data_IF_051410190163
#
_entry.id   IF_051410190163
#
_cell.length_a   1.000
_cell.length_b   1.000
_cell.length_c   1.000
_cell.angle_alpha   90.00
_cell.angle_beta   90.00
_cell.angle_gamma   90.00
#
_symmetry.space_group_name_H-M   'P 1'
#
loop_
_entity.id
_entity.type
_entity.pdbx_description
1 polymer ?
#
# COMPACT_ATOMS: atom_id res chain seq x y z
N UNK A 1 -15.35 -10.07 -0.62
CA UNK A 1 -15.66 -8.57 -0.54
C UNK A 1 -15.95 -8.27 -2.14
N UNK A 2 -16.90 -6.66 -2.20
CA UNK A 2 -17.53 -6.11 -3.56
C UNK A 2 -16.32 -4.53 -3.43
N UNK A 3 -16.12 -4.87 -4.67
CA UNK A 3 -15.56 -3.45 -5.72
C UNK A 3 -16.24 -3.08 -6.20
N UNK A 4 -16.12 -1.80 -7.07
CA UNK A 4 -17.00 -1.14 -7.76
C UNK A 4 -15.57 -0.73 -9.03
N UNK A 5 -15.92 -0.83 -10.63
CA UNK A 5 -15.12 -0.96 -11.45
C UNK A 5 -16.41 -0.38 -12.46
N UNK A 6 -16.37 1.03 -13.38
CA UNK A 6 -17.28 1.95 -14.00
C UNK A 6 -18.53 2.16 -13.45
N UNK A 7 -18.79 2.15 -11.63
CA UNK A 7 -19.84 2.03 -12.00
C UNK A 7 -20.60 0.77 -11.19
N UNK A 8 -19.79 -0.62 -11.87
CA UNK A 8 -20.56 -1.62 -11.41
C UNK A 8 -19.93 -2.33 -10.66
N UNK A 9 -20.73 -3.12 -9.41
CA UNK A 9 -20.61 -3.69 -8.34
C UNK A 9 -20.04 -5.39 -8.50
N UNK A 10 -18.69 -5.64 -8.30
CA UNK A 10 -18.33 -7.06 -8.40
C UNK A 10 -18.38 -7.83 -6.94
N UNK A 11 -18.86 -8.82 -7.09
CA UNK A 11 -17.64 -9.67 -6.04
C UNK A 11 -16.17 -10.42 -6.14
N UNK A 12 -15.63 -10.41 -5.14
CA UNK A 12 -13.87 -10.35 -4.90
C UNK A 12 -13.90 -11.03 -4.24
N UNK A 13 -13.07 -12.18 -4.28
CA UNK A 13 -12.27 -13.02 -3.00
C UNK A 13 -11.08 -13.20 -3.54
N UNK A 14 -9.87 -12.42 -3.22
CA UNK A 14 -8.71 -12.47 -3.25
C UNK A 14 -7.89 -14.03 -2.30
N UNK A 15 -7.65 -14.64 -2.95
CA UNK A 15 -6.81 -15.66 -2.56
C UNK A 15 -5.38 -15.72 -2.05
N UNK A 16 -4.58 -14.70 -2.59
CA UNK A 16 -3.09 -14.29 -2.22
C UNK A 16 -3.31 -12.74 -1.70
N UNK A 17 -2.77 -11.95 -0.79
CA UNK A 17 -2.31 -10.82 -0.92
C UNK A 17 -0.58 -10.37 -0.47
N UNK A 18 -0.06 -10.17 -1.46
CA UNK A 18 1.16 -9.47 -1.45
C UNK A 18 1.26 -7.98 -1.39
N UNK A 19 2.61 -7.71 -0.60
CA UNK A 19 2.64 -6.12 -0.45
C UNK A 19 4.25 -6.57 -1.06
N UNK A 20 4.66 -5.20 -1.99
CA UNK A 20 5.92 -5.34 -2.65
C UNK A 20 6.39 -4.24 -2.51
N UNK A 21 7.79 -4.07 -1.40
CA UNK A 21 8.67 -3.21 -0.76
C UNK A 21 9.89 -3.16 -1.70
N UNK A 22 10.40 -1.91 -1.54
CA UNK A 22 11.56 -1.27 -2.54
C UNK A 22 11.40 -1.75 -4.27
N UNK A 23 10.40 -1.41 -4.22
CA UNK A 23 9.74 -1.22 -5.91
C UNK A 23 10.26 0.25 -7.06
N UNK A 24 11.19 0.58 -6.12
CA UNK A 24 11.58 2.29 -6.67
C UNK A 24 12.06 1.80 -8.08
N UNK A 25 11.84 2.55 -9.52
CA UNK A 25 12.30 2.31 -10.67
C UNK A 25 13.90 2.74 -10.49
N UNK A 26 14.33 3.66 -9.82
CA UNK A 26 15.35 4.11 -10.17
C UNK A 26 16.52 2.83 -8.63
N UNK A 27 17.10 2.27 -9.39
CA UNK A 27 17.88 1.12 -8.35
C UNK A 27 19.00 1.25 -7.59
N UNK A 28 19.46 2.63 -8.44
CA UNK A 28 20.10 3.19 -7.54
C UNK A 28 19.71 4.38 -5.89
N UNK A 29 18.80 4.72 -6.45
CA UNK A 29 17.62 5.61 -5.11
C UNK A 29 17.97 4.25 -4.24
N UNK A 30 17.05 3.23 -4.70
CA UNK A 30 16.77 2.02 -3.39
C UNK A 30 18.00 1.22 -3.22
N UNK A 31 19.22 0.90 -3.74
CA UNK A 31 19.88 1.02 -2.99
C UNK A 31 20.71 1.51 -2.25
N UNK A 32 20.66 2.99 -2.64
CA UNK A 32 21.38 4.17 -1.27
C UNK A 32 20.23 4.18 -0.33
N UNK A 33 19.35 3.82 -0.50
CA UNK A 33 17.53 3.49 0.80
C UNK A 33 18.58 2.27 1.61
N UNK A 34 19.28 1.66 1.07
CA UNK A 34 19.06 0.35 1.44
C UNK A 34 20.71 0.19 2.45
N UNK A 35 21.47 0.96 1.89
CA UNK A 35 22.51 1.49 2.56
C UNK A 35 22.47 2.40 3.45
N UNK A 36 21.41 2.92 3.41
CA UNK A 36 21.27 4.03 4.71
C UNK A 36 20.45 3.54 5.96
N UNK A 37 19.67 2.47 5.72
CA UNK A 37 18.92 1.39 6.80
C UNK A 37 20.00 0.46 7.05
N UNK A 38 20.99 0.26 6.48
CA UNK A 38 21.58 -0.55 7.10
C UNK A 38 23.16 -0.07 8.14
N UNK A 39 22.94 1.52 8.41
CA UNK A 39 23.96 2.14 8.46
C UNK A 39 23.29 2.55 10.25
N UNK A 40 21.90 2.23 10.30
CA UNK A 40 21.35 2.27 11.74
C UNK A 40 20.99 1.12 12.25
N UNK A 41 21.53 -0.06 11.42
CA UNK A 41 21.00 -1.53 12.41
C UNK A 41 20.04 -2.31 11.21
N UNK A 42 19.82 -1.83 10.11
CA UNK A 42 18.12 -2.57 9.81
C UNK A 42 19.21 -3.35 8.53
N UNK A 43 18.81 -4.78 8.68
CA UNK A 43 18.99 -5.76 7.51
C UNK A 43 18.53 -5.31 6.04
N UNK A 44 19.71 -5.56 5.42
CA UNK A 44 19.30 -6.17 3.83
C UNK A 44 18.30 -6.60 3.99
N UNK A 45 17.40 -6.16 2.64
CA UNK A 45 16.53 -7.14 2.20
C UNK A 45 17.32 -8.56 1.53
N UNK A 46 16.68 -9.58 1.49
CA UNK A 46 17.46 -10.11 0.49
C UNK A 46 17.44 -10.10 -1.04
N UNK A 47 16.50 -10.45 -1.30
CA UNK A 47 16.02 -9.76 -2.79
C UNK A 47 15.51 -8.20 -3.01
N UNK A 48 15.43 -7.38 -3.86
CA UNK A 48 15.16 -6.61 -4.22
C UNK A 48 14.04 -6.64 -5.21
N UNK A 49 13.10 -6.53 -5.43
CA UNK A 49 12.23 -5.68 -4.69
C UNK A 49 11.64 -6.52 -3.24
N UNK A 50 11.35 -6.47 -1.99
CA UNK A 50 11.05 -7.65 -1.19
C UNK A 50 9.38 -8.26 -1.19
N UNK A 51 9.25 -9.28 -1.26
CA UNK A 51 7.92 -9.60 -1.31
C UNK A 51 7.16 -10.16 0.24
N UNK A 52 6.37 -9.58 0.75
CA UNK A 52 5.55 -9.65 2.34
C UNK A 52 4.65 -10.62 1.61
N UNK A 53 4.04 -11.67 1.80
CA UNK A 53 2.73 -12.60 1.54
C UNK A 53 2.40 -12.67 3.43
N UNK A 54 1.20 -11.85 3.41
CA UNK A 54 0.66 -11.94 4.34
C UNK A 54 -1.47 -12.34 4.04
N UNK A 55 -1.67 -12.54 5.05
CA UNK A 55 -3.67 -13.13 5.36
C UNK A 55 -4.35 -11.65 4.61
N UNK A 56 -4.91 -12.42 3.39
CA UNK A 56 -6.31 -11.61 2.40
C UNK A 56 -7.07 -11.54 4.29
N UNK A 57 -7.03 -12.08 5.44
CA UNK A 57 -8.20 -11.77 6.54
C UNK A 57 -7.72 -10.00 6.89
N UNK A 58 -6.64 -9.72 6.14
CA UNK A 58 -6.65 -8.06 6.47
C UNK A 58 -6.76 -7.04 5.74
N UNK A 59 -7.54 -7.57 4.72
CA UNK A 59 -8.26 -6.87 3.24
C UNK A 59 -9.71 -6.33 4.01
N UNK A 60 -9.37 -4.91 4.12
CA UNK A 60 -11.10 -4.22 4.18
C UNK A 60 -11.56 -3.07 3.32
N UNK A 61 -12.17 -2.99 2.79
CA UNK A 61 -13.09 -1.64 3.08
C UNK A 61 -13.94 -0.75 3.81
N UNK A 62 -13.65 -1.33 4.96
CA UNK A 62 -13.90 -0.53 6.43
C UNK A 62 -13.82 0.74 6.68
N UNK A 63 -14.47 1.93 6.84
CA UNK A 63 -13.87 3.37 6.99
C UNK A 63 -13.33 3.84 8.46
N UNK A 64 -13.02 2.34 9.14
CA UNK A 64 -11.94 2.32 10.58
C UNK A 64 -11.32 1.28 10.55
N UNK A 65 -9.82 1.42 10.81
CA UNK A 65 -9.25 -0.18 11.37
C UNK A 65 -9.25 0.22 12.79
N UNK A 66 -8.36 -0.75 13.57
CA UNK A 66 -8.47 -0.88 15.08
C UNK A 66 -6.88 -0.99 15.27
N UNK A 67 -5.96 -0.35 16.26
CA UNK A 67 -4.62 -1.09 16.59
C UNK A 67 -4.27 -0.66 17.93
N UNK A 68 -2.96 -1.23 18.34
CA UNK A 68 -2.85 -1.11 19.54
C UNK A 68 -1.65 -0.30 19.54
N UNK A 69 -1.59 0.67 20.63
CA UNK A 69 -0.99 2.21 20.71
C UNK A 69 -0.86 3.01 19.33
N UNK A 70 -0.50 3.89 19.73
CA UNK A 70 -0.46 5.08 18.66
C UNK A 70 0.98 5.18 17.41
N UNK A 71 1.27 4.04 17.69
CA UNK A 71 2.46 4.28 16.99
C UNK A 71 2.30 3.11 15.28
N UNK A 72 1.31 3.65 15.31
CA UNK A 72 1.35 2.81 13.70
C UNK A 72 0.79 3.74 12.36
N UNK A 73 1.30 3.95 11.59
CA UNK A 73 0.57 4.56 10.41
C UNK A 73 0.16 3.98 8.98
N UNK A 74 -0.63 4.56 8.30
CA UNK A 74 -1.27 4.21 6.64
C UNK A 74 0.16 4.44 6.08
N UNK A 75 0.19 3.97 5.33
CA UNK A 75 1.37 3.96 3.87
C UNK A 75 0.57 3.62 2.15
N UNK A 76 -0.16 4.97 1.44
CA UNK A 76 -0.64 5.02 0.35
C UNK A 76 -0.05 4.01 -1.00
N UNK A 77 -0.58 2.68 -1.43
CA UNK A 77 0.07 2.35 -2.29
C UNK A 77 -1.15 2.42 -3.58
N UNK A 78 -0.38 1.57 -5.11
CA UNK A 78 -1.40 1.57 -5.91
C UNK A 78 -1.48 -0.08 -5.42
N UNK A 79 -2.54 -0.01 -5.53
CA UNK A 79 -3.24 -2.44 -5.43
C UNK A 79 -3.32 -2.69 -6.67
N UNK A 80 -3.36 -3.69 -7.35
CA UNK A 80 -3.23 -3.94 -8.34
C UNK A 80 -4.20 -5.80 -7.93
N UNK A 81 -5.35 -6.21 -8.74
CA UNK A 81 -6.13 -7.18 -7.97
C UNK A 81 -6.19 -8.13 -9.45
N UNK A 82 -5.96 -9.37 -9.64
CA UNK A 82 -6.33 -10.10 -10.52
C UNK A 82 -8.28 -10.70 -10.32
N UNK A 83 -9.28 -10.53 -10.63
CA UNK A 83 -9.76 -11.30 -10.60
C UNK A 83 -10.28 -11.98 -12.18
N UNK A 84 -10.59 -13.33 -12.06
CA UNK A 84 -11.05 -14.34 -13.66
C UNK A 84 -9.99 -13.79 -14.35
N UNK A 85 -8.57 -13.83 -14.45
CA UNK A 85 -7.38 -12.79 -15.40
C UNK A 85 -7.46 -11.78 -15.89
N UNK A 86 -8.67 -10.84 -15.55
CA UNK A 86 -8.50 -9.32 -15.69
C UNK A 86 -7.95 -8.92 -14.54
N UNK A 87 -6.70 -7.94 -15.01
CA UNK A 87 -6.38 -6.68 -14.12
C UNK A 87 -6.75 -5.46 -13.70
N UNK A 88 -7.08 -5.40 -12.39
CA UNK A 88 -7.54 -3.75 -11.82
C UNK A 88 -6.34 -3.29 -11.02
N UNK A 89 -7.03 -2.07 -11.45
CA UNK A 89 -6.23 -0.78 -10.36
C UNK A 89 -6.91 -0.27 -9.18
N UNK A 90 -7.03 -0.44 -8.20
CA UNK A 90 -7.05 0.33 -7.08
C UNK A 90 -5.69 1.17 -5.84
N UNK A 91 -6.64 1.89 -4.66
CA UNK A 91 -5.91 2.65 -4.27
C UNK A 91 -6.11 1.83 -2.53
N UNK A 92 -4.86 1.83 -1.36
CA UNK A 92 -4.93 1.07 -0.63
C UNK A 92 -3.36 1.31 0.28
N UNK A 93 -4.21 1.38 1.92
CA UNK A 93 -3.07 1.56 2.53
C UNK A 93 -2.09 0.41 3.55
N UNK A 94 -0.95 0.39 2.71
CA UNK A 94 -0.23 -0.86 3.59
C UNK A 94 0.38 -0.50 5.10
N UNK A 95 -1.13 -0.35 5.98
CA UNK A 95 -1.44 -0.01 7.13
C UNK A 95 -0.18 -0.92 8.15
N UNK A 96 1.23 0.21 8.86
CA UNK A 96 2.09 -0.72 9.44
C UNK A 96 2.32 -0.08 10.44
N UNK A 97 2.83 -1.41 11.93
CA UNK A 97 3.08 -1.13 13.06
C UNK A 97 4.36 -0.97 12.97
N UNK A 98 4.71 0.30 13.77
CA UNK A 98 6.37 0.99 13.30
C UNK A 98 7.06 0.41 14.69
N UNK A 99 6.60 0.33 15.76
CA UNK A 99 7.23 -0.57 16.52
C UNK A 99 7.73 -1.67 16.20
N UNK A 100 7.19 -2.79 15.86
CA UNK A 100 7.08 -4.21 15.17
C UNK A 100 7.57 -3.59 14.07
N UNK A 101 8.22 -3.28 13.29
CA UNK A 101 8.60 -2.89 11.83
C UNK A 101 10.07 -2.92 12.14
N UNK A 102 10.72 -1.91 13.24
CA UNK A 102 11.62 -1.73 13.90
C UNK A 102 12.48 -3.40 13.89
N UNK A 103 11.48 -4.12 14.65
CA UNK A 103 11.88 -5.79 15.04
C UNK A 103 11.43 -6.85 13.31
N UNK A 104 11.04 -6.60 13.12
CA UNK A 104 10.21 -7.28 11.51
C UNK A 104 9.22 -6.53 10.99
N UNK A 105 9.71 -6.48 9.42
CA UNK A 105 8.71 -5.88 8.78
C UNK A 105 7.55 -6.72 8.35
N UNK A 106 8.32 -7.92 7.75
CA UNK A 106 7.05 -9.38 7.61
C UNK A 106 5.63 -8.96 8.74
N UNK A 107 5.88 -9.20 9.89
CA UNK A 107 5.25 -9.08 11.14
C UNK A 107 4.79 -7.94 11.60
N UNK A 108 5.19 -6.88 11.12
CA UNK A 108 4.28 -5.44 11.56
C UNK A 108 3.30 -4.94 10.44
N UNK A 109 3.48 -5.86 9.16
CA UNK A 109 2.31 -5.71 8.04
C UNK A 109 1.50 -6.85 8.86
N UNK A 110 1.87 -8.13 8.63
CA UNK A 110 0.71 -8.95 9.44
C UNK A 110 -0.07 -8.83 10.56
N UNK A 111 0.20 -7.61 11.70
CA UNK A 111 -0.58 -7.19 12.55
C UNK A 111 -1.85 -6.09 12.42
N UNK A 112 -1.29 -5.79 11.30
CA UNK A 112 -2.59 -4.52 10.97
C UNK A 112 -3.47 -4.97 9.35
N UNK A 113 -4.48 -4.46 9.59
CA UNK A 113 -5.47 -4.48 8.61
C UNK A 113 -5.08 -3.63 7.57
N UNK A 114 -5.30 -3.94 6.29
CA UNK A 114 -5.03 -2.96 4.82
C UNK A 114 -6.14 -2.65 4.12
N UNK A 115 -6.19 -1.69 4.50
CA UNK A 115 -7.78 -0.48 3.90
C UNK A 115 -7.41 -0.17 2.87
N UNK A 116 -8.77 -0.66 1.75
CA UNK A 116 -8.81 -0.42 0.15
C UNK A 116 -9.73 0.46 -0.04
N UNK A 117 -9.86 1.51 -1.37
CA UNK A 117 -10.97 1.32 -1.84
C UNK A 117 -11.91 0.71 -2.03
N UNK A 118 -13.08 0.94 -2.51
CA UNK A 118 -13.82 -0.30 -3.07
C UNK A 118 -14.07 0.34 -4.38
N UNK A 119 -13.34 1.57 -5.30
CA UNK A 119 -13.31 1.89 -6.38
C UNK A 119 -11.94 1.41 -7.12
N UNK A 120 -12.26 0.50 -7.84
CA UNK A 120 -10.84 0.47 -9.22
C UNK A 120 -11.61 0.84 -10.62
N UNK A 121 -10.29 0.86 -11.35
CA UNK A 121 -9.70 1.10 -12.80
C UNK A 121 -9.42 -0.36 -13.43
N UNK A 122 -10.12 -0.40 -14.87
CA UNK A 122 -9.06 -1.50 -15.62
C UNK A 122 -7.73 -0.91 -15.37
N UNK A 123 -6.51 -2.32 -15.28
CA UNK A 123 -5.55 -1.86 -15.74
C UNK A 123 -5.12 -1.01 -16.67
N UNK A 124 -5.44 -2.15 -17.97
CA UNK A 124 -5.34 -1.69 -19.51
C UNK A 124 -5.65 -0.03 -19.17
N UNK A 125 -6.50 0.71 -18.66
CA UNK A 125 -7.19 1.69 -18.92
C UNK A 125 -6.01 2.89 -18.56
N UNK A 126 -5.02 2.81 -17.55
CA UNK A 126 -4.15 3.11 -17.56
C UNK A 126 -2.51 2.65 -17.30
N UNK A 127 -2.22 1.62 -17.93
CA UNK A 127 -1.05 1.29 -18.03
C UNK A 127 -0.24 1.75 -19.07
N UNK A 128 -0.35 2.92 -20.35
CA UNK A 128 0.78 3.30 -21.36
C UNK A 128 0.95 5.06 -20.42
N UNK A 129 -0.04 4.80 -19.50
CA UNK A 129 0.17 6.57 -18.74
C UNK A 129 0.49 6.26 -17.46
N UNK A 130 1.02 4.94 -16.80
CA UNK A 130 1.36 4.56 -15.60
C UNK A 130 1.85 5.72 -14.64
N UNK A 131 2.75 6.44 -15.46
CA UNK A 131 4.01 7.17 -14.65
C UNK A 131 3.30 8.53 -14.42
N UNK A 132 2.45 9.09 -14.84
CA UNK A 132 1.58 10.19 -15.06
C UNK A 132 -0.18 10.37 -13.84
N UNK A 133 -0.31 8.69 -13.17
CA UNK A 133 -1.15 9.30 -12.71
C UNK A 133 -0.67 9.49 -11.20
N UNK A 134 -1.01 10.67 -10.58
CA UNK A 134 -0.67 10.79 -9.20
C UNK A 134 -1.25 9.97 -8.10
N UNK A 135 -0.46 10.21 -6.92
CA UNK A 135 -0.44 9.52 -5.71
C UNK A 135 -0.39 10.55 -4.86
N UNK A 136 -1.42 11.27 -3.67
CA UNK A 136 -1.15 11.90 -3.06
C UNK A 136 -2.22 11.02 -1.65
N UNK A 137 -1.29 11.39 0.39
CA UNK A 137 -1.79 10.92 1.00
C UNK A 137 -1.72 11.96 1.94
N UNK A 138 -2.55 11.89 3.12
CA UNK A 138 -2.71 12.41 4.49
C UNK A 138 -3.01 11.94 5.97
N UNK A 139 -2.29 12.00 6.70
CA UNK A 139 -2.54 11.95 8.16
C UNK A 139 -3.77 12.71 8.58
N UNK A 140 -5.06 12.44 9.05
CA UNK A 140 -6.00 12.99 9.94
C UNK A 140 -5.04 13.19 11.50
N UNK A 141 -4.86 14.39 11.84
CA UNK A 141 -4.24 14.69 13.19
C UNK A 141 -5.64 15.95 13.76
N UNK A 142 -6.35 15.48 14.49
CA UNK A 142 -7.14 16.36 15.13
C UNK A 142 -7.86 16.67 14.46
N UNK A 143 -8.52 16.14 13.90
CA UNK A 143 -8.95 16.84 12.47
C UNK A 143 -8.97 17.09 11.21
N UNK A 144 -7.17 17.50 11.24
CA UNK A 144 -6.52 18.39 10.39
C UNK A 144 -5.74 17.28 9.28
N UNK A 145 -5.67 17.65 8.28
CA UNK A 145 -5.09 16.63 7.39
C UNK A 145 -3.98 17.40 6.57
N UNK A 146 -3.06 16.53 7.56
CA UNK A 146 -1.64 16.99 7.04
C UNK A 146 -0.91 16.08 6.34
N UNK A 147 -0.65 16.97 5.04
CA UNK A 147 0.28 16.16 3.97
C UNK A 147 1.31 14.74 3.90
N UNK A 148 0.91 13.52 3.61
CA UNK A 148 1.92 12.58 4.03
C UNK A 148 2.75 12.44 3.21
N UNK A 149 2.55 12.11 2.05
CA UNK A 149 3.02 11.19 0.56
C UNK A 149 2.42 11.54 -0.29
N UNK A 150 3.33 12.66 -1.90
CA UNK A 150 3.26 13.35 -2.79
C UNK A 150 3.84 12.55 -4.00
N UNK A 151 3.51 12.34 -5.12
CA UNK A 151 4.64 11.97 -6.27
C UNK A 151 3.49 11.15 -7.74
N UNK A 152 4.65 10.67 -8.20
CA UNK A 152 3.38 9.89 -9.05
C UNK A 152 3.92 8.48 -9.02
N UNK A 153 2.77 7.41 -9.78
CA UNK A 153 3.33 6.11 -9.65
C UNK A 153 4.42 5.65 -10.90
N UNK A 154 5.05 7.12 -11.46
CA UNK A 154 6.33 6.68 -12.20
C UNK A 154 7.32 6.60 -11.13
N UNK A 155 7.49 6.75 -10.26
CA UNK A 155 8.24 5.99 -8.94
C UNK A 155 8.62 4.84 -8.46
N UNK A 156 7.62 4.04 -9.38
CA UNK A 156 7.61 2.21 -9.12
C UNK A 156 7.60 1.70 -10.28
N UNK A 157 8.41 0.68 -10.09
CA UNK A 157 8.21 -0.69 -11.15
C UNK A 157 6.91 -0.84 -11.66
N UNK A 158 6.57 -0.74 -13.13
CA UNK A 158 5.42 -0.94 -14.21
C UNK A 158 4.91 -2.30 -13.66
N UNK A 159 3.74 -2.04 -13.65
CA UNK A 159 2.88 -3.70 -12.93
C UNK A 159 3.42 -4.52 -13.62
N UNK A 160 3.52 -4.69 -15.13
CA UNK A 160 4.00 -5.77 -16.02
C UNK A 160 5.26 -6.06 -15.76
N UNK A 161 6.31 -5.47 -15.18
CA UNK A 161 7.90 -5.81 -14.68
C UNK A 161 7.83 -6.55 -13.07
N UNK A 162 6.65 -5.82 -12.45
CA UNK A 162 6.36 -6.80 -10.84
C UNK A 162 5.71 -7.84 -10.74
N UNK A 163 5.24 -7.61 -11.99
CA UNK A 163 3.94 -9.35 -11.92
C UNK A 163 5.25 -10.45 -12.67
N UNK A 164 6.46 -9.68 -13.77
CA UNK A 164 7.15 -11.17 -14.10
C UNK A 164 8.09 -11.05 -12.98
N UNK A 165 8.31 -10.21 -12.20
CA UNK A 165 8.87 -10.77 -10.69
C UNK A 165 8.07 -11.60 -9.86
N UNK A 166 7.42 -11.19 -9.62
CA UNK A 166 6.30 -12.32 -8.71
C UNK A 166 5.99 -13.76 -9.52
N UNK A 167 6.20 -13.93 -10.71
CA UNK A 167 5.63 -14.77 -11.38
C UNK A 167 6.94 -15.78 -11.34
N UNK A 168 8.09 -15.42 -11.74
CA UNK A 168 9.46 -15.71 -11.61
C UNK A 168 9.87 -16.16 -10.36
N UNK A 169 9.61 -15.79 -8.98
CA UNK A 169 9.52 -16.02 -7.94
C UNK A 169 8.40 -17.02 -7.40
N UNK A 170 7.95 -17.37 -7.81
CA UNK A 170 6.92 -18.77 -7.45
C UNK A 170 5.51 -17.82 -6.51
N UNK A 171 5.24 -16.68 -6.76
CA UNK A 171 4.47 -15.87 -5.85
C UNK A 171 2.79 -16.21 -6.63
N UNK A 172 2.90 -16.23 -7.52
CA UNK A 172 1.34 -16.03 -8.47
C UNK A 172 0.64 -16.71 -7.77
N UNK A 173 -0.54 -16.16 -8.17
CA UNK A 173 -1.50 -17.48 -7.60
C UNK A 173 -3.16 -16.23 -8.18
N UNK A 174 -4.18 -17.10 -8.76
CA UNK A 174 -5.06 -16.49 -9.17
C UNK A 174 -5.89 -15.90 -8.43
N UNK A 175 -6.36 -14.63 -8.64
CA UNK A 175 -7.25 -14.00 -8.32
C UNK A 175 -6.32 -13.47 -6.82
N UNK A 176 -5.15 -13.05 -7.06
CA UNK A 176 -4.00 -12.33 -5.66
C UNK A 176 -4.40 -10.55 -5.87
N UNK A 177 -3.59 -9.92 -4.89
CA UNK A 177 -3.75 -8.52 -4.85
C UNK A 177 -2.42 -8.33 -4.31
N UNK A 178 -2.26 -7.73 -4.94
CA UNK A 178 -0.56 -6.57 -4.88
C UNK A 178 -0.67 -5.17 -4.52
N UNK A 179 0.38 -4.94 -3.35
CA UNK A 179 0.20 -3.82 -2.96
C UNK A 179 1.38 -3.19 -3.30
N UNK A 180 2.12 -2.31 -4.28
CA UNK A 180 2.82 -2.15 -5.30
C UNK A 180 4.03 -0.97 -5.06
N UNK A 181 4.29 -0.63 -3.31
CA UNK A 181 5.07 0.31 -3.17
C UNK A 181 4.31 1.41 -2.96
N UNK A 182 5.02 2.34 -2.08
CA UNK A 182 4.80 3.34 -1.18
C UNK A 182 5.76 4.55 -1.70
N UNK A 183 5.23 5.81 -1.19
CA UNK A 183 5.95 7.33 -1.92
C UNK A 183 6.76 7.55 -0.37
N UNK A 184 8.28 7.93 -0.63
CA UNK A 184 8.60 8.36 0.49
C UNK A 184 7.97 9.38 1.68
N UNK A 185 7.81 9.35 2.77
CA UNK A 185 6.98 10.88 3.21
C UNK A 185 7.84 11.89 3.06
N UNK A 186 7.01 12.94 2.84
CA UNK A 186 7.17 14.27 2.54
C UNK A 186 8.66 14.58 4.18
N UNK A 187 7.88 14.59 4.51
CA UNK A 187 8.57 15.51 6.00
C UNK A 187 10.14 14.70 6.40
N UNK A 188 10.24 12.90 5.99
CA UNK A 188 10.97 12.09 6.40
C UNK A 188 9.94 11.56 7.39
N UNK A 189 9.11 11.54 8.10
CA UNK A 189 9.03 11.53 9.56
C UNK A 189 7.97 10.88 9.97
N UNK A 190 7.82 10.08 10.77
CA UNK A 190 6.40 9.35 10.24
C UNK A 190 5.54 10.49 11.35
N UNK A 191 4.35 10.55 10.72
CA UNK A 191 2.84 11.00 11.65
C UNK A 191 2.08 10.20 12.35
N UNK A 192 1.66 10.14 12.85
CA UNK A 192 1.05 9.41 13.68
C UNK A 192 -0.49 10.03 13.98
N UNK A 193 -1.90 9.61 13.55
CA UNK A 193 -3.08 10.16 13.45
C UNK A 193 -3.95 9.38 13.42
N UNK A 194 -5.69 10.42 13.86
CA UNK A 194 -6.83 9.44 14.09
C UNK A 194 -8.01 9.20 13.03
N UNK A 195 -6.75 9.63 11.53
CA UNK A 195 -7.28 8.64 10.57
C UNK A 195 -6.36 9.02 9.22
N UNK A 196 -6.27 8.26 7.96
CA UNK A 196 -5.69 8.59 6.91
C UNK A 196 -6.32 8.22 6.11
N UNK A 197 -5.89 9.29 4.97
CA UNK A 197 -6.61 9.62 3.64
C UNK A 197 -5.79 9.43 2.91
N UNK A 198 -6.44 9.01 1.09
CA UNK A 198 -5.45 8.93 0.18
C UNK A 198 -6.35 8.87 -1.55
N UNK A 199 -5.57 9.46 -2.18
CA UNK A 199 -6.28 9.87 -3.37
C UNK A 199 -4.90 9.26 -4.63
N UNK A 200 -5.39 8.75 -5.52
CA UNK A 200 -5.09 8.29 -6.55
C UNK A 200 -5.82 9.74 -8.00
N UNK A 201 -5.11 9.78 -8.77
CA UNK A 201 -5.65 10.92 -9.76
C UNK A 201 -5.02 10.89 -11.24
N UNK A 202 -6.30 10.08 -11.84
CA UNK A 202 -5.70 10.41 -13.31
C UNK A 202 -6.16 12.23 -13.94
N UNK A 203 -4.76 13.00 -14.17
CA UNK A 203 -5.22 14.03 -14.78
C UNK A 203 -5.54 14.16 -15.99
N UNK A 204 -5.46 13.24 -17.19
CA UNK A 204 -6.37 13.03 -18.21
C UNK A 204 -7.65 12.84 -18.84
N UNK A 205 -8.21 12.18 -17.88
CA UNK A 205 -9.77 11.87 -17.61
C UNK A 205 -10.61 12.21 -16.43
N UNK A 206 -9.77 12.75 -15.90
CA UNK A 206 -10.39 13.40 -14.37
C UNK A 206 -10.71 12.91 -13.12
N UNK A 207 -10.22 11.39 -13.26
CA UNK A 207 -10.77 10.42 -12.08
C UNK A 207 -9.79 10.24 -11.24
N UNK A 208 -10.41 10.16 -10.22
CA UNK A 208 -10.10 9.91 -8.81
C UNK A 208 -10.48 8.58 -8.27
N UNK A 209 -9.83 7.79 -7.77
CA UNK A 209 -10.07 6.64 -6.63
C UNK A 209 -9.73 7.34 -5.08
N UNK A 210 -10.50 7.16 -4.19
CA UNK A 210 -9.83 8.17 -3.14
C UNK A 210 -10.05 6.64 -1.55
N UNK A 211 -9.62 6.80 -0.73
CA UNK A 211 -9.42 5.63 0.42
C UNK A 211 -9.25 6.86 1.53
N UNK A 212 -10.19 6.97 2.25
CA UNK A 212 -10.47 7.42 3.92
C UNK A 212 -10.71 6.71 4.79
N UNK A 213 -10.20 6.55 6.09
CA UNK A 213 -10.43 5.46 7.01
C UNK A 213 -10.02 5.93 8.57
N UNK A 214 -11.05 5.92 9.62
CA UNK A 214 -10.74 6.51 10.94
C UNK A 214 -9.37 4.93 11.66
N UNK A 215 -8.56 5.67 12.68
CA UNK A 215 -7.48 4.78 13.33
C UNK A 215 -8.41 4.71 15.20
N UNK A 216 -8.98 3.61 15.68
CA UNK A 216 -9.17 3.45 16.57
C UNK A 216 -8.60 2.78 17.47
N UNK A 217 -7.58 3.37 18.46
CA UNK A 217 -6.90 2.80 19.71
C UNK A 217 -7.42 2.19 20.49
N UNK A 218 -6.78 0.11 20.53
CA UNK A 218 -7.60 -0.29 21.42
C UNK A 218 -6.93 -0.24 22.67
N UNK A 219 -7.31 -0.53 23.55
CA UNK A 219 -7.05 -0.47 25.18
C UNK A 219 -5.99 -1.92 25.27
N UNK A 220 -4.20 -1.47 25.47
CA UNK A 220 -3.32 -2.12 25.92
C UNK A 220 -3.54 -2.77 27.38
N UNK A 221 -3.91 -4.06 27.71
CA UNK A 221 -3.91 -4.70 28.76
C UNK A 221 -2.33 -4.71 29.64
N UNK A 222 -1.39 -4.19 28.86
CA UNK A 222 -0.04 -4.49 29.33
C UNK A 222 0.47 -3.64 29.93
N UNK A 223 -0.05 -2.05 29.72
CA UNK A 223 0.28 -1.21 30.18
C UNK A 223 -0.86 -0.13 31.13
N UNK A 224 -1.58 -1.19 31.96
CA UNK A 224 -1.94 -0.87 33.29
C UNK A 224 -1.41 0.00 34.00
#
# INVERSE_FOLDING_TARGET
>A
MNIIVSGKSMEVTPKRLLIAGYTGKDQASVKKHIDELKAIGVPAPPQVPMIYDVSTDLITTSSAISVVKETSSGEAEVVIMNVKGQWYVGLGSDHTDRELEKVSIQKSKQVCSKPISSQFWLLDDIASRWDDIEMRSWMLVNGVKQEYQTGTLGEFLHPKDLLTIIEDRGYYCEDMMIFCGTLPIVTGEFIYGDGFSAELYDRLTDRKIELDYKVHILADAEVV
#
